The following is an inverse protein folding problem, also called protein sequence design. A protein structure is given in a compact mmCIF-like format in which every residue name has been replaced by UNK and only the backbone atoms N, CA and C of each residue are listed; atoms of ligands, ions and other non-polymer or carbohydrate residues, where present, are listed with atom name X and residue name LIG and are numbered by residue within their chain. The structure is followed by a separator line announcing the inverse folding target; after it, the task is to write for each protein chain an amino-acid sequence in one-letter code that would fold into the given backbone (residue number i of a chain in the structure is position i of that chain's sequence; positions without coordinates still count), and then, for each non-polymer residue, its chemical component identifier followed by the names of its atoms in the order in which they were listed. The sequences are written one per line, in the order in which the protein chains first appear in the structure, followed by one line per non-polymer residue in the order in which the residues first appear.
data_IF_648457868629
#
_entry.id   IF_648457868629
#
_cell.length_a   1.000
_cell.length_b   1.000
_cell.length_c   1.000
_cell.angle_alpha   90.00
_cell.angle_beta   90.00
_cell.angle_gamma   90.00
#
_symmetry.space_group_name_H-M   'P 1'
#
loop_
_entity.id
_entity.type
_entity.pdbx_description
1 polymer ?
#
# COMPACT_ATOMS: atom_id res chain seq x y z
N UNK A 1 6.20 63.50 -4.30
CA UNK A 1 5.75 62.50 -3.58
C UNK A 1 4.61 61.80 -3.86
N UNK A 2 5.25 60.16 -4.60
CA UNK A 2 4.27 59.69 -5.03
C UNK A 2 3.73 58.81 -3.54
N UNK A 3 2.21 59.04 -3.45
CA UNK A 3 1.60 57.94 -2.74
C UNK A 3 0.68 56.73 -3.87
N UNK A 4 1.58 55.80 -4.07
CA UNK A 4 0.71 54.39 -4.78
C UNK A 4 0.55 53.69 -3.48
N UNK A 5 -0.27 53.72 -2.75
CA UNK A 5 -1.02 52.65 -2.27
C UNK A 5 -1.30 51.57 -3.00
N UNK A 6 -0.29 50.70 -3.06
CA UNK A 6 -0.54 49.50 -3.25
C UNK A 6 -1.66 49.02 -2.26
N UNK A 7 -2.90 48.69 -2.47
CA UNK A 7 -4.00 47.77 -1.79
C UNK A 7 -3.76 47.18 -2.49
N UNK A 8 -2.81 45.96 -1.23
CA UNK A 8 -3.17 44.72 -1.23
C UNK A 8 -4.07 43.84 -1.07
N UNK A 9 -4.81 43.75 -1.72
CA UNK A 9 -6.13 43.05 -1.76
C UNK A 9 -5.94 41.50 -0.53
N UNK A 10 -5.95 42.05 0.83
CA UNK A 10 -5.97 41.31 1.77
C UNK A 10 -6.48 40.10 2.09
N UNK A 11 -7.38 39.79 0.83
CA UNK A 11 -8.24 38.61 0.34
C UNK A 11 -7.62 37.27 -0.53
N UNK A 12 -6.03 38.09 -1.09
CA UNK A 12 -5.43 36.80 -1.82
C UNK A 12 -4.64 35.95 -1.58
N UNK A 13 -4.80 34.87 -1.46
CA UNK A 13 -4.12 33.62 -0.70
C UNK A 13 -2.64 33.54 -1.28
N UNK A 14 -1.51 33.92 -0.46
CA UNK A 14 -0.29 33.78 -0.53
C UNK A 14 0.46 32.74 -0.70
N UNK A 15 -0.32 31.60 -0.08
CA UNK A 15 0.25 29.74 0.29
C UNK A 15 0.36 29.39 -0.99
N UNK A 16 0.80 28.04 -1.10
CA UNK A 16 0.57 26.98 -2.00
C UNK A 16 -1.24 27.10 -2.63
N UNK A 17 -1.45 26.87 -4.10
CA UNK A 17 -2.60 27.27 -4.39
C UNK A 17 -3.43 25.88 -3.94
N UNK A 18 -2.97 24.30 -3.43
CA UNK A 18 -3.48 23.18 -2.72
C UNK A 18 -3.54 23.08 -1.76
N UNK A 19 -3.32 24.32 -0.85
CA UNK A 19 -3.97 24.79 0.67
C UNK A 19 -4.65 25.86 0.54
N UNK A 20 -5.11 26.50 -0.27
CA UNK A 20 -5.70 27.28 -0.32
C UNK A 20 -6.77 26.78 0.49
N UNK A 21 -7.83 27.82 1.21
CA UNK A 21 -9.09 27.43 2.49
C UNK A 21 -9.80 27.45 1.15
N UNK A 22 -10.29 28.91 0.31
CA UNK A 22 -11.74 28.61 -0.44
C UNK A 22 -11.09 27.40 -1.49
N UNK A 23 -10.46 27.25 -2.15
CA UNK A 23 -10.67 26.35 -3.14
C UNK A 23 -10.88 25.09 -2.77
N UNK A 24 -10.32 24.84 -1.09
CA UNK A 24 -10.68 23.36 -0.62
C UNK A 24 -12.49 23.27 0.10
N UNK A 25 -12.58 24.43 0.48
CA UNK A 25 -13.82 24.74 0.52
C UNK A 25 -15.21 24.48 -0.70
N UNK A 26 -14.35 25.06 -1.78
CA UNK A 26 -15.53 24.96 -3.13
C UNK A 26 -15.54 23.30 -3.47
N UNK A 27 -14.37 22.54 -3.64
CA UNK A 27 -14.28 21.61 -3.99
C UNK A 27 -15.30 20.44 -2.95
N UNK A 28 -14.94 20.37 -1.15
CA UNK A 28 -16.18 19.79 -0.27
C UNK A 28 -17.58 20.52 -1.12
N UNK A 29 -17.79 21.96 -1.59
CA UNK A 29 -19.28 21.56 -1.94
C UNK A 29 -19.49 21.26 -2.88
N UNK A 30 -18.77 20.92 -4.15
CA UNK A 30 -18.85 20.53 -5.26
C UNK A 30 -19.35 18.57 -4.81
N UNK A 31 -18.26 18.14 -4.47
CA UNK A 31 -17.80 16.69 -3.49
C UNK A 31 -19.81 16.09 -3.26
N UNK A 32 -19.95 17.69 -2.27
CA UNK A 32 -21.49 17.21 -1.51
C UNK A 32 -22.41 17.38 -2.39
N UNK A 33 -22.61 18.09 -3.24
CA UNK A 33 -23.45 18.06 -4.75
C UNK A 33 -23.45 17.10 -5.37
N UNK A 34 -22.19 16.56 -5.66
CA UNK A 34 -22.47 15.58 -6.76
C UNK A 34 -22.90 14.36 -5.59
N UNK A 35 -22.25 13.94 -4.61
CA UNK A 35 -23.26 12.29 -3.68
C UNK A 35 -24.17 12.70 -3.73
N UNK A 36 -25.15 13.78 -3.22
CA UNK A 36 -26.25 14.06 -2.99
C UNK A 36 -27.10 13.60 -4.37
N UNK A 37 -26.38 13.93 -5.73
CA UNK A 37 -26.91 13.76 -7.18
C UNK A 37 -26.59 12.06 -7.03
N UNK A 38 -25.82 11.68 -7.15
CA UNK A 38 -24.66 10.34 -7.44
C UNK A 38 -24.54 9.93 -5.91
N UNK A 39 -25.50 9.11 -5.67
CA UNK A 39 -25.46 8.18 -4.12
C UNK A 39 -24.14 7.05 -4.36
N UNK A 40 -23.47 6.83 -3.14
CA UNK A 40 -22.03 5.68 -3.29
C UNK A 40 -22.31 4.49 -3.23
N UNK A 41 -22.92 4.44 -4.46
CA UNK A 41 -23.10 2.73 -5.07
C UNK A 41 -22.51 2.24 -6.04
N UNK A 42 -21.88 1.69 -5.72
CA UNK A 42 -21.02 0.46 -6.65
C UNK A 42 -20.34 1.37 -7.43
N UNK A 43 -19.45 2.11 -6.62
CA UNK A 43 -18.04 2.92 -7.14
C UNK A 43 -16.98 2.88 -5.88
N UNK A 44 -15.85 2.80 -6.93
CA UNK A 44 -14.82 3.69 -6.19
C UNK A 44 -14.84 4.62 -6.05
N UNK A 45 -14.31 5.50 -4.19
CA UNK A 45 -13.88 7.05 -4.59
C UNK A 45 -12.21 7.00 -3.97
N UNK A 46 -11.54 7.20 -4.74
CA UNK A 46 -10.05 7.87 -4.60
C UNK A 46 -10.14 9.13 -3.92
N UNK A 47 -9.50 9.36 -2.68
CA UNK A 47 -8.88 10.29 -2.41
C UNK A 47 -7.22 10.71 -1.42
N UNK A 48 -6.97 11.50 -1.27
CA UNK A 48 -5.63 11.67 -0.91
C UNK A 48 -4.95 10.44 -0.10
N UNK A 49 -4.41 9.57 0.10
CA UNK A 49 -3.75 7.98 0.65
C UNK A 49 -5.00 7.40 0.73
N UNK A 50 -6.17 7.23 0.73
CA UNK A 50 -7.42 6.18 0.37
C UNK A 50 -7.32 5.75 -0.87
N UNK A 51 -8.26 4.89 -1.29
CA UNK A 51 -9.26 4.46 -2.13
C UNK A 51 -10.16 3.85 -1.10
N UNK A 52 -11.70 3.77 -1.50
CA UNK A 52 -12.94 3.30 -0.92
C UNK A 52 -13.70 2.49 -1.86
N UNK A 53 -14.31 1.13 -1.92
CA UNK A 53 -15.20 0.57 -1.99
C UNK A 53 -16.18 0.72 -1.39
N UNK A 54 -17.73 0.94 -2.37
CA UNK A 54 -18.86 0.92 -2.12
C UNK A 54 -19.59 0.36 -2.74
N UNK A 55 -20.33 -0.46 -2.26
CA UNK A 55 -21.19 -1.76 -2.61
C UNK A 55 -22.96 -1.38 -2.47
N UNK A 56 -23.44 -1.24 -2.68
CA UNK A 56 -25.13 -1.08 -2.52
C UNK A 56 -25.40 0.23 -1.25
N UNK A 57 -24.39 1.05 -1.85
CA UNK A 57 -24.66 1.89 -0.35
C UNK A 57 -23.69 1.91 0.72
N UNK A 58 -22.88 1.03 0.82
CA UNK A 58 -22.04 0.86 2.07
C UNK A 58 -20.82 0.45 1.68
N UNK A 59 -19.84 0.91 2.57
CA UNK A 59 -18.24 1.07 2.39
C UNK A 59 -18.03 -0.67 2.61
N UNK A 60 -17.57 -1.17 1.81
CA UNK A 60 -16.85 -2.78 1.60
C UNK A 60 -15.13 -2.99 1.55
N UNK A 61 -14.67 -2.04 1.08
CA UNK A 61 -13.12 -2.06 1.26
C UNK A 61 -12.37 -0.59 1.39
N UNK A 62 -12.07 -0.23 2.29
CA UNK A 62 -11.07 0.58 2.35
C UNK A 62 -9.38 0.34 2.24
N UNK A 63 -8.93 1.21 1.49
CA UNK A 63 -7.36 0.90 0.93
C UNK A 63 -6.78 2.17 1.28
N UNK A 64 -5.80 1.94 2.38
CA UNK A 64 -4.82 2.78 2.68
C UNK A 64 -3.59 3.29 2.46
N UNK A 65 -2.99 3.32 1.49
CA UNK A 65 -2.16 3.56 -0.02
C UNK A 65 -0.68 3.84 0.81
N UNK A 66 -0.37 4.80 1.60
CA UNK A 66 0.45 4.54 2.41
C UNK A 66 0.99 3.34 3.60
N UNK A 67 0.06 2.70 3.58
CA UNK A 67 0.35 1.60 4.61
C UNK A 67 0.45 0.49 4.13
N UNK A 68 0.13 0.36 2.68
CA UNK A 68 -0.67 -0.97 2.19
C UNK A 68 -1.33 -2.08 2.55
N UNK A 69 -2.53 -1.33 3.26
CA UNK A 69 -3.53 -2.41 4.05
C UNK A 69 -4.59 -1.64 3.45
N UNK A 70 -5.25 -3.09 3.41
CA UNK A 70 -6.53 -2.91 2.93
C UNK A 70 -7.54 -3.77 4.01
N UNK A 71 -8.67 -3.03 4.15
CA UNK A 71 -9.54 -2.81 5.36
C UNK A 71 -10.51 -3.82 4.91
N UNK A 72 -11.21 -4.51 4.99
CA UNK A 72 -12.48 -5.70 4.29
C UNK A 72 -13.37 -5.12 4.89
N UNK A 73 -14.83 -5.03 5.03
CA UNK A 73 -16.11 -4.81 5.57
C UNK A 73 -17.15 -5.66 5.27
N UNK A 74 -18.10 -5.96 6.50
CA UNK A 74 -19.16 -7.06 5.90
C UNK A 74 -20.17 -6.18 5.57
N UNK A 75 -21.08 -6.35 5.34
CA UNK A 75 -22.44 -5.78 4.52
C UNK A 75 -22.93 -5.61 5.78
N UNK A 76 -22.95 -5.54 7.40
CA UNK A 76 -23.08 -4.67 8.13
C UNK A 76 -22.49 -3.72 8.19
N UNK A 77 -21.38 -3.46 7.66
CA UNK A 77 -20.12 -2.28 7.46
C UNK A 77 -19.23 -2.37 8.94
N UNK A 78 -19.36 -3.61 9.36
CA UNK A 78 -18.23 -4.01 10.37
C UNK A 78 -16.86 -4.40 9.80
N UNK A 79 -15.94 -4.25 10.11
CA UNK A 79 -14.31 -4.85 10.10
C UNK A 79 -14.69 -6.37 9.69
N UNK A 80 -14.18 -7.34 8.93
CA UNK A 80 -14.87 -8.75 8.27
C UNK A 80 -12.62 -8.79 8.87
N UNK A 81 -11.85 -8.53 7.71
CA UNK A 81 -10.72 -8.54 7.65
C UNK A 81 -9.62 -7.44 7.44
N UNK A 82 -8.28 -7.55 7.49
CA UNK A 82 -7.14 -6.85 7.20
C UNK A 82 -6.21 -7.27 6.43
N UNK A 83 -6.14 -7.20 4.89
CA UNK A 83 -4.74 -7.46 4.37
C UNK A 83 -3.56 -6.23 3.83
N UNK A 84 -2.66 -7.13 4.05
CA UNK A 84 -1.50 -6.16 3.10
C UNK A 84 -1.64 -6.55 1.40
N UNK A 85 -1.09 -5.65 0.89
CA UNK A 85 -0.96 -5.61 -0.66
C UNK A 85 0.46 -5.49 -0.97
N UNK A 86 0.98 -6.62 -1.99
CA UNK A 86 2.27 -6.01 -2.92
C UNK A 86 2.01 -5.25 -3.48
N UNK A 87 3.41 -4.78 -3.78
CA UNK A 87 3.23 -3.47 -4.78
C UNK A 87 3.07 -3.99 -6.20
N UNK A 88 3.71 -5.31 -6.51
CA UNK A 88 3.10 -5.83 -7.61
C UNK A 88 1.64 -6.48 -8.02
N UNK A 89 0.89 -5.97 -6.94
CA UNK A 89 -0.25 -5.76 -6.91
C UNK A 89 -1.43 -5.00 -7.06
N UNK A 90 -2.15 -4.92 -7.98
CA UNK A 90 -3.36 -3.52 -7.96
C UNK A 90 -4.23 -3.82 -6.80
N UNK A 91 -4.55 -2.58 -5.92
CA UNK A 91 -5.71 -2.86 -4.99
C UNK A 91 -6.73 -2.93 -5.30
N UNK A 92 -7.42 -2.71 -6.17
CA UNK A 92 -8.94 -2.63 -7.02
C UNK A 92 -8.41 -3.94 -8.08
N UNK A 93 -8.33 -4.52 -8.21
CA UNK A 93 -8.16 -5.94 -8.89
C UNK A 93 -8.36 -7.34 -7.57
N UNK A 94 -7.57 -6.74 -6.48
CA UNK A 94 -7.19 -7.49 -5.11
C UNK A 94 -8.46 -7.25 -4.72
N UNK A 95 -9.59 -6.05 -4.49
CA UNK A 95 -10.51 -5.93 -3.69
C UNK A 95 -11.65 -6.63 -4.39
N UNK A 96 -11.65 -6.32 -5.75
CA UNK A 96 -12.95 -7.54 -6.32
C UNK A 96 -13.01 -8.83 -6.83
N UNK A 97 -11.82 -9.23 -7.09
CA UNK A 97 -11.38 -10.58 -6.78
C UNK A 97 -11.61 -11.39 -5.27
N UNK A 98 -11.51 -10.56 -4.19
CA UNK A 98 -11.25 -10.65 -2.69
C UNK A 98 -13.26 -10.70 -1.95
N UNK A 99 -13.81 -10.08 -2.55
CA UNK A 99 -15.30 -9.66 -2.84
C UNK A 99 -15.76 -10.74 -3.75
N UNK A 100 -15.73 -11.33 -4.96
CA UNK A 100 -15.81 -12.29 -5.42
C UNK A 100 -17.14 -11.39 -6.68
N UNK A 101 -16.39 -10.22 -6.61
CA UNK A 101 -17.23 -9.24 -7.48
C UNK A 101 -16.79 -9.07 -9.35
N UNK A 102 -17.65 -8.80 -10.39
CA UNK A 102 -16.89 -8.27 -11.69
C UNK A 102 -16.52 -6.68 -11.37
N UNK A 103 -15.74 -6.19 -12.23
CA UNK A 103 -14.94 -4.72 -12.61
C UNK A 103 -15.80 -3.59 -12.29
N UNK A 104 -15.54 -2.93 -10.97
CA UNK A 104 -16.36 -1.47 -10.79
C UNK A 104 -15.86 -0.76 -11.66
N UNK A 105 -16.78 -0.13 -12.80
CA UNK A 105 -16.16 0.75 -13.60
C UNK A 105 -16.36 2.48 -13.11
N UNK A 106 -17.03 2.84 -12.40
CA UNK A 106 -17.07 3.88 -11.66
C UNK A 106 -16.10 3.92 -10.72
N UNK A 107 -15.51 5.40 -11.02
CA UNK A 107 -13.94 5.65 -9.79
C UNK A 107 -14.58 7.23 -10.37
N UNK A 108 -14.40 7.50 -8.84
CA UNK A 108 -14.27 9.31 -8.44
C UNK A 108 -13.68 9.52 -8.34
N UNK A 109 -12.59 10.20 -8.27
CA UNK A 109 -11.45 10.90 -7.65
C UNK A 109 -12.10 12.72 -7.50
N UNK A 110 -11.83 11.77 -6.09
CA UNK A 110 -12.34 13.39 -4.32
C UNK A 110 -10.78 13.72 -4.11
N UNK A 111 -9.88 13.64 -4.84
CA UNK A 111 -8.39 14.15 -4.38
C UNK A 111 -8.60 15.76 -4.74
N UNK A 112 -7.54 16.44 -4.00
CA UNK A 112 -7.67 17.87 -4.25
C UNK A 112 -7.23 18.38 -5.35
N UNK A 113 -6.39 17.34 -6.03
CA UNK A 113 -5.88 17.79 -7.68
C UNK A 113 -6.79 17.14 -8.54
N UNK A 114 -7.98 16.47 -8.42
CA UNK A 114 -8.90 16.72 -9.27
C UNK A 114 -9.78 17.56 -9.91
N UNK A 115 -9.44 17.96 -11.88
CA UNK A 115 -10.22 18.60 -12.56
C UNK A 115 -11.47 17.77 -12.29
N UNK A 116 -12.19 16.34 -12.26
CA UNK A 116 -13.23 15.75 -12.61
C UNK A 116 -13.47 15.39 -11.37
N UNK A 117 -14.54 14.56 -10.87
CA UNK A 117 -14.88 13.72 -9.80
C UNK A 117 -14.79 12.50 -10.27
N UNK A 118 -15.83 12.32 -12.04
CA UNK A 118 -15.77 10.86 -12.36
C UNK A 118 -15.00 10.42 -13.40
N UNK A 119 -13.47 9.61 -13.01
CA UNK A 119 -12.55 9.55 -13.60
C UNK A 119 -11.85 7.91 -14.02
N UNK A 120 -11.36 7.77 -14.59
CA UNK A 120 -10.60 6.00 -14.62
C UNK A 120 -9.36 6.41 -14.28
N UNK A 121 -8.90 7.71 -14.41
CA UNK A 121 -6.81 7.94 -13.79
C UNK A 121 -6.79 7.28 -12.92
N UNK A 122 -7.74 7.13 -11.59
CA UNK A 122 -6.83 6.74 -10.48
C UNK A 122 -6.03 5.61 -10.70
N UNK A 123 -7.37 4.34 -11.53
CA UNK A 123 -6.93 2.88 -11.34
C UNK A 123 -6.03 2.56 -12.61
N UNK A 124 -5.93 3.77 -13.82
CA UNK A 124 -5.19 3.60 -14.81
C UNK A 124 -3.84 4.02 -14.13
N UNK A 125 -3.38 4.91 -13.24
CA UNK A 125 -2.49 4.98 -12.74
C UNK A 125 -1.68 4.11 -11.53
N UNK A 126 -2.68 3.61 -10.93
CA UNK A 126 -2.21 2.06 -10.07
C UNK A 126 -1.70 1.25 -11.03
N UNK A 127 -2.43 0.56 -12.20
CA UNK A 127 -2.76 -0.28 -13.03
C UNK A 127 -0.90 -0.24 -13.90
N UNK A 128 -0.97 1.04 -13.96
CA UNK A 128 0.71 1.23 -14.99
C UNK A 128 1.63 1.08 -13.92
N UNK A 129 1.34 1.74 -12.95
CA UNK A 129 2.26 1.23 -11.52
C UNK A 129 2.80 0.34 -11.25
N UNK A 130 1.77 -0.84 -10.89
CA UNK A 130 1.94 -2.19 -10.77
C UNK A 130 2.77 -2.88 -11.31
N UNK A 131 2.00 -2.42 -13.01
CA UNK A 131 2.67 -2.99 -14.52
C UNK A 131 4.55 -2.68 -14.00
N UNK A 132 4.99 -1.09 -14.44
CA UNK A 132 5.97 -0.50 -14.04
C UNK A 132 7.23 -1.53 -13.56
N UNK A 133 6.07 -1.81 -11.89
CA UNK A 133 7.10 -2.46 -10.59
C UNK A 133 7.35 -4.19 -11.24
N UNK A 134 6.33 -4.65 -12.07
CA UNK A 134 6.46 -6.19 -12.32
C UNK A 134 7.64 -6.14 -13.32
N UNK A 135 8.02 -5.13 -14.19
CA UNK A 135 8.51 -4.94 -15.25
C UNK A 135 9.94 -4.73 -14.55
N UNK A 136 10.73 -4.66 -13.45
CA UNK A 136 11.85 -3.93 -12.51
C UNK A 136 11.93 -5.23 -11.45
N UNK A 137 10.74 -6.30 -11.69
CA UNK A 137 10.98 -7.27 -10.36
C UNK A 137 10.24 -8.44 -10.91
N UNK A 138 11.36 -8.98 -11.69
CA UNK A 138 10.52 -10.05 -12.83
C UNK A 138 9.91 -11.71 -12.01
N UNK A 139 10.96 -11.70 -10.35
CA UNK A 139 10.23 -12.60 -9.72
C UNK A 139 10.12 -11.94 -8.26
N UNK A 140 9.52 -13.06 -7.59
CA UNK A 140 9.18 -12.71 -6.00
C UNK A 140 9.96 -12.22 -5.53
N UNK A 141 11.17 -12.71 -6.12
CA UNK A 141 12.69 -12.62 -4.83
C UNK A 141 13.27 -11.22 -4.79
N UNK A 142 13.37 -11.14 -6.51
CA UNK A 142 13.92 -9.52 -6.63
C UNK A 142 12.84 -8.41 -5.90
N UNK A 143 11.51 -9.14 -5.92
CA UNK A 143 10.43 -8.05 -5.19
C UNK A 143 10.67 -7.92 -3.37
N UNK A 144 10.93 -9.25 -3.44
CA UNK A 144 11.25 -9.21 -1.42
C UNK A 144 12.44 -9.16 -1.15
N UNK A 145 13.73 -8.75 -2.54
CA UNK A 145 14.76 -8.14 -1.99
C UNK A 145 14.96 -6.45 -2.12
N UNK A 146 14.09 -6.00 -3.00
CA UNK A 146 13.43 -4.76 -2.96
C UNK A 146 12.99 -4.44 -2.03
N UNK A 147 12.36 -4.68 -1.48
CA UNK A 147 11.31 -4.42 0.18
C UNK A 147 12.35 -4.44 1.18
N UNK A 148 13.48 -5.59 0.82
CA UNK A 148 14.46 -5.16 2.72
C UNK A 148 15.57 -4.60 2.01
N UNK A 149 15.82 -3.90 0.80
CA UNK A 149 16.74 -2.94 0.52
C UNK A 149 16.04 -1.61 0.64
N UNK A 150 14.95 -1.25 0.21
CA UNK A 150 13.78 -0.03 0.78
C UNK A 150 14.18 0.46 2.68
N UNK A 151 13.38 -0.83 3.05
CA UNK A 151 13.87 -0.85 5.10
C UNK A 151 15.32 -0.46 5.14
N UNK A 152 16.27 -1.03 4.76
CA UNK A 152 17.96 -0.69 4.95
C UNK A 152 17.67 0.95 4.14
N UNK A 153 17.61 1.46 3.30
CA UNK A 153 17.82 2.92 2.45
C UNK A 153 16.82 3.97 3.89
N UNK A 154 15.62 3.51 3.67
CA UNK A 154 14.86 4.36 5.10
C UNK A 154 15.12 4.42 6.09
N UNK A 155 15.81 3.25 6.48
CA UNK A 155 16.33 3.15 8.57
C UNK A 155 17.76 3.71 8.17
N UNK A 156 18.41 4.05 7.35
CA UNK A 156 19.98 4.65 7.21
C UNK A 156 19.57 5.79 7.25
N UNK A 157 18.14 6.63 6.63
CA UNK A 157 18.47 7.93 6.28
C UNK A 157 17.98 8.52 7.69
N UNK A 158 16.61 7.76 8.36
CA UNK A 158 16.56 8.23 9.84
C UNK A 158 17.40 8.14 11.00
N UNK A 159 18.59 7.35 10.61
CA UNK A 159 19.77 7.79 11.95
C UNK A 159 20.30 9.00 11.70
N UNK A 160 19.90 9.65 12.06
CA UNK A 160 20.32 11.36 12.88
C UNK A 160 20.89 10.95 13.96
N UNK A 161 22.43 10.23 14.06
CA UNK A 161 23.50 10.31 15.67
C UNK A 161 22.69 9.63 16.75
N UNK A 162 23.43 8.53 16.60
CA UNK A 162 23.86 7.66 18.13
C UNK A 162 23.28 6.74 18.56
N UNK A 163 22.28 6.54 18.62
CA UNK A 163 21.38 5.27 19.02
C UNK A 163 21.51 3.85 18.82
N UNK A 164 21.61 2.50 19.71
CA UNK A 164 22.23 1.71 18.89
C UNK A 164 21.01 0.75 19.10
N UNK A 165 19.88 0.82 19.77
CA UNK A 165 18.64 0.18 19.87
C UNK A 165 18.18 -0.32 18.69
N UNK A 166 17.96 0.97 18.06
CA UNK A 166 17.09 0.33 16.37
C UNK A 166 17.73 -0.28 15.58
N UNK A 167 19.51 -0.33 15.42
CA UNK A 167 20.07 -0.61 14.77
C UNK A 167 20.15 -2.48 14.80
N UNK A 168 19.80 -2.69 16.77
CA UNK A 168 19.85 -4.03 16.31
C UNK A 168 18.42 -4.90 16.57
N UNK A 169 17.20 -3.81 16.13
CA UNK A 169 16.33 -4.73 16.07
C UNK A 169 15.61 -4.29 14.66
N UNK A 170 15.96 -3.73 14.23
CA UNK A 170 16.03 -3.18 12.85
C UNK A 170 17.05 -3.98 11.55
N UNK A 171 18.07 -2.69 11.79
CA UNK A 171 19.48 -3.16 10.40
C UNK A 171 19.87 -4.45 10.72
N UNK A 172 19.84 -4.92 11.72
CA UNK A 172 20.57 -6.46 11.99
C UNK A 172 19.91 -7.56 11.65
N UNK A 173 18.39 -7.55 11.57
CA UNK A 173 17.55 -8.66 11.33
C UNK A 173 17.56 -8.28 9.59
N UNK A 174 17.27 -6.81 9.69
CA UNK A 174 16.92 -6.85 7.84
C UNK A 174 18.13 -7.60 7.24
N UNK A 175 19.60 -6.97 7.37
CA UNK A 175 20.75 -7.58 6.43
C UNK A 175 21.20 -9.13 6.53
N UNK A 176 20.34 -9.79 8.22
CA UNK A 176 20.81 -11.01 8.15
C UNK A 176 19.43 -11.65 6.97
N UNK A 177 18.06 -11.37 7.05
CA UNK A 177 17.23 -11.30 5.91
C UNK A 177 17.16 -11.31 4.65
N UNK A 178 17.96 -10.43 3.98
CA UNK A 178 18.51 -10.19 2.71
C UNK A 178 19.82 -11.55 2.26
N UNK A 179 20.50 -11.10 3.28
CA UNK A 179 21.77 -12.43 3.04
C UNK A 179 21.15 -13.95 2.57
N UNK A 180 20.06 -14.11 3.73
CA UNK A 180 19.52 -15.56 3.92
C UNK A 180 18.41 -15.45 2.66
N UNK A 181 17.90 -14.56 2.29
CA UNK A 181 16.79 -14.27 0.76
C UNK A 181 18.18 -14.54 -0.39
N UNK A 182 19.13 -14.14 -0.04
CA UNK A 182 20.26 -14.62 -1.75
C UNK A 182 20.89 -16.00 -1.58
N UNK A 183 20.97 -16.81 -0.07
CA UNK A 183 21.43 -17.92 -0.27
C UNK A 183 19.96 -19.14 -0.47
N UNK A 184 18.48 -18.68 -0.26
CA UNK A 184 17.56 -19.33 -1.01
C UNK A 184 16.67 -20.19 0.75
N UNK A 185 17.38 -19.29 1.83
CA UNK A 185 16.83 -19.48 2.99
C UNK A 185 15.81 -19.22 3.15
N UNK A 186 15.07 -18.92 2.54
CA UNK A 186 13.65 -18.15 2.98
C UNK A 186 12.81 -18.29 4.04
N UNK A 187 12.74 -19.07 5.08
CA UNK A 187 12.81 -19.24 6.25
C UNK A 187 12.90 -18.53 7.26
N UNK A 188 14.13 -18.59 7.31
CA UNK A 188 15.28 -18.31 8.18
C UNK A 188 15.02 -16.47 8.25
N UNK A 189 15.37 -15.56 6.58
CA UNK A 189 14.90 -14.52 6.17
C UNK A 189 13.61 -14.28 6.75
N UNK A 190 12.76 -14.88 6.63
CA UNK A 190 10.89 -14.59 6.98
C UNK A 190 11.30 -14.42 8.73
N UNK A 191 11.61 -15.19 9.52
CA UNK A 191 11.76 -14.95 11.10
C UNK A 191 12.86 -13.77 11.30
N UNK A 192 13.65 -13.36 10.88
CA UNK A 192 13.98 -12.21 10.84
C UNK A 192 13.42 -10.95 10.24
N UNK A 193 12.76 -10.99 9.52
CA UNK A 193 11.71 -9.97 8.87
C UNK A 193 11.13 -9.96 10.33
N UNK A 194 9.98 -11.08 10.39
CA UNK A 194 8.58 -11.01 11.62
C UNK A 194 9.36 -10.12 12.68
N UNK A 195 10.87 -10.71 13.59
CA UNK A 195 11.40 -9.83 14.84
C UNK A 195 11.52 -8.61 14.48
N UNK A 196 11.65 -8.27 13.32
CA UNK A 196 11.68 -6.80 12.98
C UNK A 196 10.35 -6.17 13.00
N UNK A 197 9.35 -6.37 12.21
CA UNK A 197 7.92 -6.21 12.42
C UNK A 197 7.56 -6.24 13.96
N UNK A 198 7.56 -7.63 14.48
CA UNK A 198 7.16 -7.00 15.97
C UNK A 198 7.79 -6.35 16.67
N UNK A 199 9.37 -5.89 16.24
CA UNK A 199 9.76 -4.70 17.35
C UNK A 199 9.08 -3.57 16.59
N UNK A 200 9.16 -3.25 15.55
CA UNK A 200 8.11 -2.09 14.98
C UNK A 200 6.98 -1.69 14.80
N UNK A 201 6.14 -2.86 15.33
CA UNK A 201 4.51 -2.32 14.89
C UNK A 201 4.26 -1.73 16.36
N UNK A 202 4.64 -1.75 17.53
CA UNK A 202 3.83 -1.26 18.69
C UNK A 202 4.26 0.15 18.92
N UNK A 203 5.45 0.03 17.80
CA UNK A 203 6.04 2.34 17.45
C UNK A 203 5.60 2.99 16.45
N UNK A 204 4.80 2.19 15.64
CA UNK A 204 4.24 2.94 14.81
C UNK A 204 3.61 4.39 14.52
N UNK A 205 3.71 4.48 15.40
CA UNK A 205 3.37 6.21 15.80
C UNK A 205 4.85 6.98 16.89
N UNK A 206 5.17 6.56 17.20
CA UNK A 206 6.54 7.43 17.79
C UNK A 206 7.59 7.96 16.73
N UNK A 207 7.69 7.48 15.05
CA UNK A 207 8.20 7.83 14.34
C UNK A 207 7.59 7.79 13.20
N UNK A 208 7.23 9.46 12.51
CA UNK A 208 6.76 9.66 11.50
C UNK A 208 7.03 9.08 10.01
N UNK A 209 8.69 8.10 10.35
CA UNK A 209 9.39 7.97 9.21
C UNK A 209 9.23 6.21 9.76
N UNK A 210 9.19 5.90 10.88
CA UNK A 210 9.26 4.22 10.95
C UNK A 210 7.58 3.51 9.84
N UNK A 211 6.93 4.83 9.69
CA UNK A 211 5.55 3.80 9.19
C UNK A 211 6.16 3.36 8.27
N UNK A 212 7.00 3.91 6.99
CA UNK A 212 7.78 3.23 5.47
C UNK A 212 8.54 2.35 5.98
N UNK A 213 9.20 1.86 6.96
CA UNK A 213 10.17 0.76 7.27
C UNK A 213 9.59 -0.46 7.74
N UNK A 214 8.03 -0.12 8.30
CA UNK A 214 7.34 -1.04 8.86
C UNK A 214 6.35 -1.58 7.59
N UNK A 215 6.37 -0.92 7.06
CA UNK A 215 5.22 -1.02 5.79
C UNK A 215 6.05 -1.91 4.97
N UNK A 216 7.50 -1.54 4.15
CA UNK A 216 8.33 -2.54 3.33
C UNK A 216 8.85 -3.81 4.02
N UNK A 217 8.92 -3.90 5.64
CA UNK A 217 9.18 -5.12 6.00
C UNK A 217 8.09 -5.94 6.19
N UNK A 218 6.67 -5.43 6.62
CA UNK A 218 5.55 -6.38 6.07
C UNK A 218 5.11 -6.54 5.18
N UNK A 219 5.71 -5.81 3.94
CA UNK A 219 5.62 -6.29 2.05
C UNK A 219 6.46 -7.63 1.86
N UNK A 220 7.89 -7.13 2.56
CA UNK A 220 9.04 -8.55 2.69
C UNK A 220 8.20 -9.60 3.26
N UNK A 221 7.33 -9.64 4.37
CA UNK A 221 7.30 -10.57 5.07
C UNK A 221 6.26 -11.51 4.37
N UNK A 222 5.44 -10.43 3.62
CA UNK A 222 4.50 -11.50 3.08
C UNK A 222 4.71 -11.70 1.87
N UNK A 223 5.66 -11.29 1.07
CA UNK A 223 6.31 -12.18 -0.33
C UNK A 223 6.92 -13.37 0.56
N UNK A 224 7.92 -13.35 1.36
CA UNK A 224 8.80 -14.40 1.78
C UNK A 224 7.24 -15.09 2.40
N UNK A 225 6.37 -15.29 2.79
CA UNK A 225 5.74 -16.25 3.54
C UNK A 225 5.07 -16.81 2.30
N UNK A 226 4.23 -15.73 1.29
CA UNK A 226 4.02 -16.64 0.11
C UNK A 226 5.04 -17.60 -1.26
N UNK A 227 6.43 -17.19 -0.54
CA UNK A 227 8.04 -18.02 -1.54
C UNK A 227 8.43 -19.62 -0.49
N UNK A 228 8.41 -18.82 0.99
CA UNK A 228 8.08 -20.44 1.80
C UNK A 228 6.77 -21.02 1.38
N UNK A 229 5.87 -20.81 1.33
CA UNK A 229 4.63 -21.64 0.71
C UNK A 229 4.56 -22.38 -0.28
N UNK A 230 5.15 -21.86 -0.99
CA UNK A 230 5.79 -22.17 -2.72
C UNK A 230 6.36 -22.96 -3.17
N UNK A 231 7.32 -23.27 -2.13
CA UNK A 231 8.38 -23.87 -1.73
C UNK A 231 8.00 -25.59 -1.36
N UNK A 232 6.94 -25.38 -0.12
CA UNK A 232 6.81 -26.63 0.35
C UNK A 232 5.54 -27.09 -0.11
N UNK A 233 4.43 -26.31 -1.15
CA UNK A 233 3.90 -26.84 -2.12
C UNK A 233 4.45 -27.86 -3.17
N UNK A 234 5.29 -27.32 -3.71
CA UNK A 234 6.65 -28.00 -4.84
C UNK A 234 7.35 -28.97 -4.25
N UNK A 235 7.39 -29.19 -3.02
CA UNK A 235 8.29 -30.28 -2.19
C UNK A 235 7.13 -31.51 -2.24
N UNK A 236 5.79 -31.12 -2.17
CA UNK A 236 5.05 -32.13 -1.92
C UNK A 236 4.95 -32.57 -2.69
N UNK A 237 4.17 -32.05 -3.82
CA UNK A 237 3.90 -32.40 -5.17
C UNK A 237 5.05 -33.15 -5.83
N UNK A 238 6.32 -32.72 -5.91
CA UNK A 238 7.67 -33.74 -6.14
C UNK A 238 7.81 -34.91 -5.41
N UNK A 239 7.63 -35.19 -3.98
CA UNK A 239 7.41 -36.61 -2.89
C UNK A 239 6.22 -37.24 -3.86
N UNK A 240 5.14 -36.48 -4.20
CA UNK A 240 3.73 -37.04 -4.49
C UNK A 240 4.06 -38.16 -5.50
N UNK A 241 4.92 -37.42 -7.25
CA UNK A 241 5.15 -37.64 -8.26
C UNK A 241 5.98 -38.70 -8.09
N UNK A 242 7.43 -38.50 -6.83
CA UNK A 242 8.41 -40.00 -7.20
C UNK A 242 7.63 -41.37 -6.45
N UNK A 243 6.26 -40.68 -5.55
CA UNK A 243 5.81 -42.32 -4.75
C UNK A 243 4.86 -42.81 -6.09
N UNK A 244 4.87 -42.27 -6.91
CA UNK A 244 3.28 -42.56 -8.13
C UNK A 244 3.75 -42.97 -9.49
N UNK A 245 5.15 -42.54 -9.67
CA UNK A 245 6.48 -43.21 -10.29
C UNK A 245 6.77 -44.05 -10.43
N UNK A 246 6.36 -45.07 -9.48
CA UNK A 246 7.42 -46.52 -9.35
C UNK A 246 6.54 -47.10 -9.91
N UNK A 247 5.41 -47.20 -10.70
CA UNK A 247 4.73 -48.41 -10.60
C UNK A 247 4.25 -48.63 -12.21
N UNK A 248 5.76 -48.12 -13.30
CA UNK A 248 5.11 -49.16 -14.65
C UNK A 248 6.80 -49.70 -14.98
N UNK A 249 7.22 -50.27 -14.23
CA UNK A 249 7.95 -51.79 -14.76
C UNK A 249 6.99 -52.95 -15.51
#
# INVERSE_FOLDING_TARGET
MGDTDDDFDDTEWCGRPQDDPHRLAMLEARRQSFRAEHPLVDCWVYRVQTIELFLGGVRRVLVETTRALMTYFNPGGAIETTAIYLRSENPFDLAEAHLGIDRILEIRDESNDAEQILSSYPREYEERSVDAFRRLNEDLDDEILRYLRSVVRLFLHLQGNGDSEPRDHVLIPVLAAVRETVQGEYEAALVNVDTTIAWLAPREMDFMFAKGVLQDSRRAGLALGRRVAAEHSSTFARRLSALTGQGRG
#
